data_IF_831473373919
#
_entry.id   IF_831473373919
#
_cell.length_a   1.000
_cell.length_b   1.000
_cell.length_c   1.000
_cell.angle_alpha   90.00
_cell.angle_beta   90.00
_cell.angle_gamma   90.00
#
_symmetry.space_group_name_H-M   'P 1'
#
loop_
_entity.id
_entity.type
_entity.pdbx_description
1 polymer ?
#
# COMPACT_ATOMS: atom_id res chain seq x y z
N UNK A 1 -9.16 -22.47 5.38
CA UNK A 1 -7.97 -21.76 6.00
C UNK A 1 -7.81 -21.01 4.90
N UNK A 2 -7.57 -20.07 5.74
CA UNK A 2 -7.33 -18.63 4.86
C UNK A 2 -5.78 -18.40 4.17
N UNK A 3 -5.79 -18.37 2.89
CA UNK A 3 -4.25 -18.57 1.95
C UNK A 3 -3.98 -16.93 2.38
N UNK A 4 -4.82 -16.03 2.29
CA UNK A 4 -3.64 -14.85 2.62
C UNK A 4 -4.06 -14.64 3.69
N UNK A 5 -2.95 -15.50 4.85
CA UNK A 5 -3.39 -15.06 6.07
C UNK A 5 -2.50 -13.56 6.40
N UNK A 6 -1.12 -13.48 6.06
CA UNK A 6 -0.49 -12.15 6.30
C UNK A 6 -0.75 -10.79 5.67
N UNK A 7 -1.32 -10.52 4.14
CA UNK A 7 -1.99 -9.64 3.92
C UNK A 7 -3.15 -9.22 4.73
N UNK A 8 -4.65 -10.05 5.04
CA UNK A 8 -5.15 -9.66 5.99
C UNK A 8 -5.02 -9.15 6.99
N UNK A 9 -3.94 -9.67 7.78
CA UNK A 9 -3.32 -9.51 9.57
C UNK A 9 -3.22 -7.91 8.58
N UNK A 10 -1.84 -7.72 8.25
CA UNK A 10 -1.44 -6.21 8.01
C UNK A 10 -2.59 -5.26 7.42
N UNK A 11 -3.39 -5.67 6.88
CA UNK A 11 -4.61 -4.81 6.21
C UNK A 11 -5.52 -4.51 7.99
N UNK A 12 -5.44 -5.24 8.37
CA UNK A 12 -6.61 -5.20 9.48
C UNK A 12 -5.95 -3.78 10.16
N UNK A 13 -5.05 -3.78 10.58
CA UNK A 13 -4.06 -2.35 10.52
C UNK A 13 -4.15 -1.05 10.45
N UNK A 14 -4.79 -1.50 8.63
CA UNK A 14 -4.47 -0.08 8.03
C UNK A 14 -5.76 0.05 7.86
N UNK A 15 -7.03 -0.27 8.24
CA UNK A 15 -8.60 -0.90 7.72
C UNK A 15 -9.08 0.44 7.33
N UNK A 16 -8.79 1.74 6.95
CA UNK A 16 -9.49 2.77 6.39
C UNK A 16 -9.40 2.99 5.36
N UNK A 17 -8.12 2.10 4.75
CA UNK A 17 -6.97 2.71 3.53
C UNK A 17 -7.27 1.49 2.14
N UNK A 18 -8.14 0.20 2.30
CA UNK A 18 -7.84 -0.43 0.85
C UNK A 18 -9.31 -1.18 1.00
N UNK A 19 -10.02 -0.98 0.23
CA UNK A 19 -11.75 -1.55 -0.06
C UNK A 19 -10.67 -3.28 -1.08
N UNK A 20 -10.43 -4.08 -0.34
CA UNK A 20 -9.99 -5.19 -1.03
C UNK A 20 -10.16 -6.13 -0.31
N UNK A 21 -10.98 -6.46 0.57
CA UNK A 21 -11.60 -7.35 1.52
C UNK A 21 -12.72 -8.38 0.72
N UNK A 22 -13.20 -8.40 -0.25
CA UNK A 22 -13.75 -8.42 -1.31
C UNK A 22 -13.07 -9.32 -2.56
N UNK A 23 -11.93 -8.61 -2.55
CA UNK A 23 -11.26 -9.53 -3.44
C UNK A 23 -10.05 -10.73 -3.02
N UNK A 24 -9.97 -9.93 -1.05
CA UNK A 24 -9.11 -11.48 -0.76
C UNK A 24 -9.92 -12.31 -0.54
N UNK A 25 -11.19 -12.53 -0.22
CA UNK A 25 -12.03 -13.39 -0.14
C UNK A 25 -12.50 -14.41 -1.28
N UNK A 26 -12.59 -13.70 -2.14
CA UNK A 26 -12.84 -14.45 -3.58
C UNK A 26 -11.39 -15.33 -4.07
N UNK A 27 -10.57 -15.17 -3.36
CA UNK A 27 -8.95 -16.14 -3.63
C UNK A 27 -9.31 -17.29 -2.60
N UNK A 28 -9.52 -17.29 -1.82
CA UNK A 28 -10.36 -18.34 -0.92
C UNK A 28 -10.86 -19.16 -1.38
N UNK A 29 -12.29 -18.46 -1.79
CA UNK A 29 -13.96 -19.11 -2.29
C UNK A 29 -13.33 -19.57 -3.69
N UNK A 30 -12.64 -19.25 -4.45
CA UNK A 30 -11.98 -20.07 -5.54
C UNK A 30 -11.11 -21.25 -4.89
N UNK A 31 -10.26 -21.07 -4.35
CA UNK A 31 -9.25 -22.23 -4.42
C UNK A 31 -9.78 -23.43 -3.73
N UNK A 32 -11.04 -23.09 -2.50
CA UNK A 32 -11.80 -24.26 -2.42
C UNK A 32 -12.83 -24.74 -3.34
N UNK A 33 -13.45 -23.97 -4.11
CA UNK A 33 -14.10 -24.41 -5.19
C UNK A 33 -13.37 -25.46 -6.23
N UNK A 34 -11.79 -25.18 -5.91
CA UNK A 34 -10.86 -26.42 -6.97
C UNK A 34 -10.96 -25.42 -7.99
N UNK A 35 -10.96 -24.15 -8.30
CA UNK A 35 -10.96 -22.96 -9.72
C UNK A 35 -9.67 -22.71 -9.02
N UNK A 36 -8.70 -23.08 -9.64
CA UNK A 36 -7.17 -22.64 -9.01
C UNK A 36 -6.71 -21.41 -10.16
N UNK A 37 -7.46 -21.33 -11.08
CA UNK A 37 -6.82 -20.47 -12.08
C UNK A 37 -7.61 -19.16 -12.12
N UNK A 38 -8.82 -19.07 -11.49
CA UNK A 38 -9.99 -18.09 -10.86
C UNK A 38 -9.30 -17.53 -9.47
N UNK A 39 -8.93 -17.73 -8.68
CA UNK A 39 -7.56 -17.57 -7.31
C UNK A 39 -7.00 -16.81 -7.65
N UNK A 40 -5.86 -17.23 -8.17
CA UNK A 40 -4.96 -16.79 -9.06
C UNK A 40 -4.90 -15.23 -10.00
N UNK A 41 -5.88 -15.24 -10.52
CA UNK A 41 -6.71 -13.95 -11.05
C UNK A 41 -7.14 -13.25 -9.76
N UNK A 42 -7.50 -13.35 -9.14
CA UNK A 42 -8.24 -12.47 -7.87
C UNK A 42 -6.45 -12.35 -7.46
N UNK A 43 -5.44 -12.82 -7.09
CA UNK A 43 -4.23 -12.19 -6.73
C UNK A 43 -3.43 -11.47 -7.18
N UNK A 44 -3.68 -11.04 -8.51
CA UNK A 44 -3.21 -10.57 -9.27
C UNK A 44 -4.21 -9.27 -9.54
N UNK A 45 -5.04 -9.01 -9.43
CA UNK A 45 -6.42 -8.02 -9.07
C UNK A 45 -6.14 -7.60 -7.92
N UNK A 46 -5.43 -8.04 -6.56
CA UNK A 46 -5.82 -7.80 -5.06
C UNK A 46 -4.17 -6.74 -5.36
N UNK A 47 -3.17 -7.17 -6.21
CA UNK A 47 -1.63 -6.37 -5.74
C UNK A 47 -2.13 -5.52 -7.07
N UNK A 48 -2.95 -5.05 -8.01
CA UNK A 48 -3.32 -4.13 -8.53
C UNK A 48 -4.09 -2.86 -8.14
N UNK A 49 -4.76 -3.81 -7.21
CA UNK A 49 -6.07 -2.50 -6.54
C UNK A 49 -4.75 -1.59 -5.32
N UNK A 50 -3.77 -2.83 -4.96
CA UNK A 50 -3.35 -2.06 -3.57
C UNK A 50 -1.93 -1.17 -4.44
N UNK A 51 -1.33 -1.36 -5.53
CA UNK A 51 -0.83 -0.54 -6.02
C UNK A 51 -1.26 0.81 -6.57
N UNK A 52 -2.48 0.91 -7.40
CA UNK A 52 -3.13 1.95 -8.22
C UNK A 52 -3.66 2.22 -6.86
N UNK A 53 -4.44 1.60 -5.19
CA UNK A 53 -4.60 2.69 -4.39
C UNK A 53 -3.64 3.54 -3.68
N UNK A 54 -2.71 3.11 -4.01
CA UNK A 54 -1.26 4.30 -3.38
C UNK A 54 -0.87 5.12 -4.12
N UNK A 55 -0.65 4.81 -5.36
CA UNK A 55 -0.42 5.91 -5.63
C UNK A 55 -0.95 6.89 -6.45
N UNK A 56 -2.64 6.82 -6.14
CA UNK A 56 -3.74 7.62 -6.22
C UNK A 56 -3.07 8.09 -4.95
N UNK A 57 -3.26 8.13 -3.64
CA UNK A 57 -3.24 8.40 -2.59
C UNK A 57 -1.80 9.06 -2.60
N UNK A 58 -0.69 9.25 -2.73
CA UNK A 58 0.36 9.86 -3.37
C UNK A 58 0.25 10.95 -4.78
N UNK A 59 -0.99 11.40 -4.70
CA UNK A 59 -1.33 11.78 -6.45
C UNK A 59 -0.10 11.73 -7.31
N UNK A 60 0.30 10.76 -7.13
CA UNK A 60 0.85 10.00 -8.52
C UNK A 60 0.47 9.24 -9.96
N UNK A 61 0.61 10.08 -11.50
CA UNK A 61 0.01 9.62 -12.60
C UNK A 61 0.32 8.51 -12.65
N UNK A 62 -0.11 7.60 -13.39
CA UNK A 62 0.08 6.39 -14.40
C UNK A 62 -0.51 6.27 -15.14
N UNK A 63 -0.78 5.66 -16.57
CA UNK A 63 -1.51 5.31 -17.47
C UNK A 63 -2.79 4.21 -17.19
N UNK A 64 -3.35 4.43 -17.53
CA UNK A 64 -4.64 3.68 -16.78
C UNK A 64 -4.80 2.61 -17.62
N UNK A 65 -3.97 2.04 -18.79
CA UNK A 65 -3.38 0.39 -19.40
C UNK A 65 -1.94 0.18 -18.98
N UNK A 66 -1.41 0.93 -17.76
CA UNK A 66 0.21 0.75 -17.60
C UNK A 66 0.53 -1.15 -17.13
N UNK A 67 1.20 -1.86 -17.90
CA UNK A 67 1.42 -2.97 -17.61
C UNK A 67 1.73 -3.57 -15.82
N UNK A 68 1.20 -4.49 -15.54
CA UNK A 68 1.50 -4.78 -14.22
C UNK A 68 2.93 -4.53 -13.07
N UNK A 69 3.91 -5.09 -14.30
CA UNK A 69 5.44 -4.92 -13.33
C UNK A 69 5.76 -3.65 -13.61
N UNK A 70 5.15 -3.11 -14.93
CA UNK A 70 5.56 -1.14 -14.72
C UNK A 70 4.83 -0.77 -13.53
N UNK A 71 3.32 -0.91 -13.32
CA UNK A 71 2.61 -0.73 -12.37
C UNK A 71 3.31 -0.39 -10.31
N UNK A 72 3.82 -1.89 -10.68
CA UNK A 72 4.62 -2.28 -9.26
C UNK A 72 5.76 -1.77 -9.35
N UNK A 73 6.27 -1.62 -10.65
CA UNK A 73 7.92 -0.85 -10.62
C UNK A 73 7.64 1.02 -10.04
N UNK A 74 6.53 1.62 -10.47
CA UNK A 74 6.13 2.79 -10.50
C UNK A 74 5.90 3.41 -8.92
N UNK A 75 5.33 2.02 -8.21
CA UNK A 75 5.18 2.38 -7.19
C UNK A 75 6.43 1.94 -5.98
N UNK A 76 7.46 1.35 -6.58
CA UNK A 76 8.15 0.97 -5.54
C UNK A 76 9.08 2.13 -5.80
N UNK A 77 9.85 2.89 -6.77
CA UNK A 77 10.06 3.88 -6.75
C UNK A 77 9.61 5.15 -6.24
N UNK A 78 8.20 5.18 -5.99
CA UNK A 78 7.48 6.06 -5.24
C UNK A 78 7.88 6.40 -3.29
N UNK A 79 7.43 5.05 -3.46
CA UNK A 79 7.86 4.53 -1.98
C UNK A 79 9.77 4.16 -1.97
N UNK A 80 10.04 5.01 -2.48
CA UNK A 80 11.56 5.80 -1.83
C UNK A 80 12.34 4.65 -0.95
N UNK A 81 12.13 3.36 -0.96
CA UNK A 81 13.58 2.56 -0.56
C UNK A 81 14.57 2.67 0.06
N UNK A 82 14.97 4.21 0.04
CA UNK A 82 16.49 4.70 -0.67
C UNK A 82 16.78 5.27 0.82
N UNK A 83 16.10 4.99 2.13
CA UNK A 83 16.66 5.24 3.61
C UNK A 83 16.53 4.55 4.18
N UNK A 84 16.98 3.31 3.44
CA UNK A 84 17.19 1.90 4.55
C UNK A 84 18.50 1.44 3.96
N UNK A 85 19.85 2.26 4.82
CA UNK A 85 21.25 2.29 5.04
C UNK A 85 21.77 3.20 4.53
N UNK A 86 22.91 2.98 4.39
CA UNK A 86 24.46 3.92 4.32
C UNK A 86 24.27 4.32 2.67
N UNK A 87 24.07 5.54 2.53
CA UNK A 87 24.10 6.29 1.35
C UNK A 87 24.83 6.45 0.34
N UNK A 88 25.50 4.76 -0.31
CA UNK A 88 26.62 4.28 -1.11
C UNK A 88 25.01 4.03 -2.82
N UNK A 89 25.18 4.52 -3.30
CA UNK A 89 24.37 4.92 -4.70
C UNK A 89 24.89 3.26 -5.11
N UNK A 90 25.28 2.26 -4.94
CA UNK A 90 25.68 0.87 -5.23
C UNK A 90 24.50 0.09 -4.67
N UNK A 91 24.18 0.35 -3.16
CA UNK A 91 23.48 -0.61 -2.19
C UNK A 91 22.03 -0.10 -2.81
N UNK A 92 21.64 1.07 -2.92
CA UNK A 92 20.19 1.29 -3.79
C UNK A 92 20.22 1.06 -4.53
N UNK A 93 21.01 0.80 -6.01
CA UNK A 93 20.56 0.11 -6.95
C UNK A 93 20.25 -1.75 -6.86
N UNK A 94 21.11 -2.05 -6.43
CA UNK A 94 20.51 -3.33 -5.48
C UNK A 94 19.65 -3.97 -5.22
N UNK A 95 19.45 -2.80 -4.14
CA UNK A 95 17.92 -2.92 -3.65
C UNK A 95 16.93 -2.56 -4.41
N UNK A 96 17.04 -1.82 -5.43
CA UNK A 96 15.80 -1.51 -6.59
C UNK A 96 15.78 -3.04 -7.43
N UNK A 97 17.05 -3.35 -7.66
CA UNK A 97 16.51 -4.23 -8.38
C UNK A 97 16.35 -5.98 -7.98
N UNK A 98 16.53 -5.84 -6.55
CA UNK A 98 16.08 -7.49 -6.00
C UNK A 98 14.59 -7.20 -5.87
N UNK A 99 14.09 -6.07 -5.05
CA UNK A 99 12.53 -5.69 -5.41
C UNK A 99 11.71 -5.70 -6.90
N UNK A 100 12.67 -5.31 -7.62
CA UNK A 100 11.88 -5.42 -9.03
C UNK A 100 12.00 -6.92 -9.67
N UNK A 101 12.85 -7.62 -9.70
CA UNK A 101 13.37 -8.80 -9.71
C UNK A 101 12.32 -9.48 -9.48
N UNK A 102 11.45 -9.50 -8.01
CA UNK A 102 10.94 -10.23 -6.81
C UNK A 102 9.33 -9.92 -7.65
N UNK A 103 9.23 -8.96 -8.51
CA UNK A 103 7.82 -8.07 -8.97
C UNK A 103 7.68 -8.67 -10.49
N UNK A 104 8.59 -8.88 -11.20
CA UNK A 104 8.97 -9.29 -12.47
C UNK A 104 8.66 -10.92 -12.09
N UNK A 105 9.54 -11.92 -11.50
CA UNK A 105 9.09 -13.03 -11.23
C UNK A 105 7.78 -13.52 -10.83
N UNK A 106 6.72 -12.59 -10.14
CA UNK A 106 5.59 -12.85 -10.05
C UNK A 106 4.75 -12.38 -11.05
N UNK A 107 4.81 -11.63 -11.83
CA UNK A 107 4.40 -11.25 -13.25
C UNK A 107 4.81 -12.04 -14.20
N UNK A 108 6.13 -12.55 -13.98
CA UNK A 108 6.44 -13.77 -15.19
C UNK A 108 6.10 -15.37 -14.82
N UNK A 109 5.63 -15.53 -13.44
CA UNK A 109 4.92 -16.56 -12.65
C UNK A 109 3.27 -16.08 -12.75
N UNK A 110 2.64 -15.17 -12.91
CA UNK A 110 0.98 -15.13 -13.02
C UNK A 110 1.03 -15.49 -14.82
N UNK A 111 2.04 -15.04 -15.24
CA UNK A 111 1.55 -15.11 -16.79
C UNK A 111 1.99 -16.40 -17.45
N UNK A 112 3.21 -17.46 -16.73
CA UNK A 112 3.22 -18.80 -17.11
C UNK A 112 1.99 -19.34 -16.68
N UNK A 113 1.56 -18.92 -15.47
CA UNK A 113 0.37 -19.34 -14.93
C UNK A 113 -0.80 -18.88 -15.72
N UNK A 114 -1.10 -17.73 -15.94
CA UNK A 114 -1.92 -17.59 -17.13
C UNK A 114 -2.47 -18.52 -18.40
N UNK A 115 -0.89 -18.50 -18.81
CA UNK A 115 -0.97 -19.58 -19.85
C UNK A 115 -1.26 -21.25 -19.47
N UNK A 116 -1.06 -21.68 -18.15
CA UNK A 116 -1.16 -22.53 -18.04
C UNK A 116 -2.77 -22.87 -17.52
N UNK A 117 -2.88 -22.29 -16.71
CA UNK A 117 -4.55 -21.74 -16.67
C UNK A 117 -5.25 -21.89 -18.29
N UNK A 118 -4.87 -21.06 -19.25
CA UNK A 118 -5.31 -21.15 -20.55
C UNK A 118 -5.38 -22.66 -21.09
N UNK A 119 -4.65 -23.39 -21.18
CA UNK A 119 -4.06 -25.08 -21.09
C UNK A 119 -4.82 -25.50 -20.00
N UNK A 120 -5.46 -25.39 -18.96
CA UNK A 120 -6.11 -26.55 -17.98
C UNK A 120 -7.15 -26.03 -17.61
N UNK A 121 -7.94 -24.46 -17.87
CA UNK A 121 -9.21 -23.86 -17.81
C UNK A 121 -10.40 -24.73 -19.12
N UNK A 122 -11.36 -24.75 -18.98
CA UNK A 122 -12.54 -25.32 -19.66
C UNK A 122 -12.93 -24.12 -20.59
N UNK A 123 -12.98 -23.05 -20.52
CA UNK A 123 -13.76 -21.49 -20.66
C UNK A 123 -12.51 -20.75 -22.09
N UNK A 124 -11.36 -21.83 -22.17
CA UNK A 124 -11.15 -21.47 -23.65
C UNK A 124 -11.18 -22.46 -25.19
N UNK A 125 -12.58 -21.91 -25.36
CA UNK A 125 -13.13 -22.40 -26.84
C UNK A 125 -12.66 -23.70 -27.37
N UNK A 126 -13.93 -24.87 -27.20
CA UNK A 126 -14.00 -25.67 -27.86
C UNK A 126 -12.70 -27.06 -27.60
N UNK A 127 -12.78 -27.08 -25.90
CA UNK A 127 -12.43 -28.49 -25.23
C UNK A 127 -12.99 -29.34 -24.52
N UNK A 128 -13.54 -30.58 -24.35
CA UNK A 128 -13.85 -31.23 -23.49
C UNK A 128 -14.28 -31.33 -22.50
N UNK A 129 -15.06 -31.64 -21.57
CA UNK A 129 -15.59 -31.62 -20.35
C UNK A 129 -14.52 -32.28 -19.17
N UNK A 130 -13.30 -33.02 -19.69
CA UNK A 130 -13.06 -33.77 -18.89
C UNK A 130 -11.43 -33.43 -19.12
N UNK A 131 -10.97 -31.90 -19.05
CA UNK A 131 -9.94 -31.68 -19.08
C UNK A 131 -9.25 -31.21 -17.39
N UNK A 132 -8.27 -31.81 -17.12
CA UNK A 132 -7.43 -31.28 -15.34
C UNK A 132 -7.35 -29.97 -15.46
N UNK A 133 -7.80 -29.36 -14.14
CA UNK A 133 -7.03 -28.37 -13.83
C UNK A 133 -6.12 -28.17 -13.41
N UNK A 134 -5.12 -27.35 -12.86
CA UNK A 134 -4.08 -27.14 -12.53
C UNK A 134 -4.45 -27.51 -11.20
N UNK A 135 -3.58 -28.79 -10.78
CA UNK A 135 -3.40 -29.33 -9.55
C UNK A 135 -3.31 -28.31 -8.36
N UNK A 136 -4.05 -28.48 -7.16
CA UNK A 136 -3.88 -27.29 -6.04
C UNK A 136 -2.93 -26.95 -5.46
N UNK A 137 -2.00 -27.54 -5.28
CA UNK A 137 -0.82 -27.47 -4.54
C UNK A 137 0.31 -26.21 -5.56
N UNK A 138 0.13 -25.97 -6.81
CA UNK A 138 1.03 -25.73 -7.59
C UNK A 138 0.06 -24.02 -7.19
N UNK A 139 -1.41 -23.40 -7.14
CA UNK A 139 -2.15 -22.44 -6.63
C UNK A 139 -1.51 -21.93 -5.39
N UNK A 140 -1.66 -23.38 -4.38
CA UNK A 140 -1.49 -22.67 -2.90
C UNK A 140 0.15 -22.05 -3.30
N UNK A 141 1.04 -22.85 -3.30
CA UNK A 141 2.31 -21.80 -4.13
C UNK A 141 2.27 -20.60 -4.01
N UNK A 142 1.64 -20.02 -5.58
CA UNK A 142 1.32 -18.96 -6.09
C UNK A 142 0.62 -18.04 -4.91
N UNK A 143 -0.12 -18.36 -4.58
CA UNK A 143 -1.14 -17.19 -4.06
C UNK A 143 -0.23 -17.33 -2.45
N UNK A 144 0.86 -17.85 -2.30
CA UNK A 144 1.49 -17.66 -0.78
C UNK A 144 2.96 -17.24 -1.34
N UNK A 145 2.95 -16.69 -2.51
CA UNK A 145 3.94 -15.84 -3.34
C UNK A 145 3.47 -14.21 -3.67
N UNK A 146 1.90 -14.58 -3.34
CA UNK A 146 0.91 -12.84 -3.76
C UNK A 146 0.85 -12.77 -2.47
N UNK A 147 0.79 -13.27 -1.42
CA UNK A 147 0.71 -12.92 0.19
C UNK A 147 1.83 -12.28 0.69
N UNK A 148 3.41 -13.34 0.46
CA UNK A 148 4.42 -12.63 0.81
C UNK A 148 4.61 -11.03 0.15
N UNK A 149 4.46 -10.71 -1.39
CA UNK A 149 4.98 -9.15 -1.91
C UNK A 149 3.44 -8.43 -1.03
N UNK A 150 2.11 -8.69 -1.34
CA UNK A 150 1.34 -7.89 -0.55
C UNK A 150 1.61 -7.03 0.33
N UNK A 151 2.14 -8.35 1.12
CA UNK A 151 1.98 -7.68 2.60
C UNK A 151 3.16 -7.25 3.01
N UNK A 152 4.40 -7.03 2.06
CA UNK A 152 5.72 -6.78 2.12
C UNK A 152 5.29 -5.37 1.27
N UNK A 153 4.57 -5.07 0.43
CA UNK A 153 4.11 -3.95 0.14
C UNK A 153 3.57 -2.92 1.40
N UNK A 154 2.62 -3.33 1.50
CA UNK A 154 2.20 -2.70 2.83
C UNK A 154 2.70 -2.55 3.97
N UNK A 155 4.14 -3.21 4.04
CA UNK A 155 4.60 -2.75 5.53
C UNK A 155 6.35 -1.89 5.01
N UNK A 156 6.13 -1.69 3.33
CA UNK A 156 7.12 -0.89 3.00
C UNK A 156 6.05 0.79 3.06
N UNK A 157 5.11 0.58 2.79
CA UNK A 157 4.26 2.14 3.23
C UNK A 157 4.24 2.58 4.44
N UNK A 158 3.96 1.04 5.86
CA UNK A 158 3.89 1.35 7.47
C UNK A 158 5.30 2.15 7.38
N UNK A 159 6.21 1.32 6.93
CA UNK A 159 7.79 1.74 7.47
C UNK A 159 7.80 3.26 6.77
N UNK A 160 7.25 3.83 5.76
CA UNK A 160 7.36 5.17 5.11
C UNK A 160 6.59 6.40 6.03
N UNK A 161 5.51 5.80 6.10
CA UNK A 161 4.34 6.52 7.25
C UNK A 161 5.49 6.87 8.89
N UNK A 162 5.87 5.47 9.30
CA UNK A 162 6.73 5.34 10.70
C UNK A 162 8.03 6.19 10.57
N UNK A 163 8.64 6.64 9.62
CA UNK A 163 9.43 7.64 9.77
C UNK A 163 9.30 8.95 9.48
N UNK A 164 7.97 9.09 9.22
CA UNK A 164 7.73 10.67 10.13
C UNK A 164 6.65 10.40 11.75
N UNK A 165 7.63 10.76 12.61
CA UNK A 165 7.64 10.08 13.81
C UNK A 165 5.83 10.87 14.27
N UNK A 166 4.84 9.99 14.69
CA UNK A 166 3.95 11.08 15.14
C UNK A 166 4.13 12.62 15.57
N UNK A 167 3.75 13.57 14.98
CA UNK A 167 4.19 14.78 16.03
C UNK A 167 3.45 15.09 17.23
N UNK A 168 3.76 15.30 18.00
CA UNK A 168 4.13 15.66 19.22
C UNK A 168 3.41 16.92 19.91
N UNK A 169 1.86 17.14 20.66
CA UNK A 169 1.66 18.18 20.54
C UNK A 169 2.81 19.23 21.18
N UNK A 170 3.44 18.38 22.43
CA UNK A 170 4.42 19.04 23.33
C UNK A 170 5.57 19.48 22.72
N UNK A 171 5.94 18.69 21.52
CA UNK A 171 6.95 18.79 20.76
C UNK A 171 7.13 20.25 19.93
N UNK A 172 6.44 21.05 19.70
CA UNK A 172 5.58 22.20 19.19
C UNK A 172 5.11 23.37 19.60
N UNK A 173 5.62 23.29 21.07
CA UNK A 173 5.37 24.78 21.85
C UNK A 173 5.43 25.94 21.03
N UNK A 174 6.32 26.47 20.38
CA UNK A 174 6.03 27.65 19.95
C UNK A 174 5.13 28.09 18.65
N UNK A 175 4.51 27.01 18.16
CA UNK A 175 3.87 27.35 17.37
C UNK A 175 2.56 27.02 17.77
N UNK A 176 2.35 26.00 18.75
CA UNK A 176 1.12 26.32 19.94
C UNK A 176 0.97 27.75 20.46
N UNK A 177 1.88 28.28 20.96
CA UNK A 177 2.08 29.52 21.78
C UNK A 177 1.35 30.82 20.45
N UNK A 178 1.82 30.91 19.40
CA UNK A 178 1.55 31.25 17.89
C UNK A 178 0.25 31.37 17.74
N UNK A 179 -0.44 29.63 18.03
CA UNK A 179 -2.17 29.68 17.35
C UNK A 179 -2.67 30.34 19.04
N UNK A 180 -2.31 30.26 19.82
CA UNK A 180 -2.70 30.54 21.27
C UNK A 180 -2.99 32.52 21.62
N UNK A 181 -2.19 33.01 20.94
CA UNK A 181 -2.31 34.16 20.54
C UNK A 181 -2.92 34.88 19.10
N UNK A 182 -2.89 34.46 18.56
CA UNK A 182 -3.19 34.48 16.82
C UNK A 182 -5.17 34.23 16.77
N UNK A 183 -5.21 33.29 17.74
CA UNK A 183 -6.73 32.55 17.43
C UNK A 183 -6.73 32.73 18.80
N UNK A 184 -8.43 33.34 19.00
CA UNK A 184 -8.90 33.64 20.53
C UNK A 184 -9.75 31.98 20.77
N UNK A 185 -9.64 32.19 22.27
CA UNK A 185 -10.69 30.67 22.74
C UNK A 185 -12.23 31.09 21.91
N UNK A 186 -12.58 29.76 21.94
CA UNK A 186 -13.96 29.63 21.58
C UNK A 186 -14.89 29.35 22.33
N UNK A 187 -15.77 29.93 22.94
CA UNK A 187 -16.75 29.68 23.65
C UNK A 187 -18.20 28.55 23.08
N UNK A 188 -18.32 27.47 23.26
CA UNK A 188 -19.37 26.97 23.23
C UNK A 188 -20.27 26.39 24.09
N UNK A 189 -21.43 26.90 24.43
CA UNK A 189 -22.57 26.89 26.12
C UNK A 189 -21.93 26.74 27.00
N UNK A 190 -20.76 28.00 27.51
CA UNK A 190 -20.15 28.10 28.44
C UNK A 190 -19.05 27.36 28.11
N UNK A 191 -18.58 26.48 27.59
CA UNK A 191 -16.94 25.64 27.70
C UNK A 191 -16.20 26.54 27.00
N UNK A 192 -14.83 26.50 27.07
CA UNK A 192 -13.96 27.44 26.44
C UNK A 192 -13.10 26.31 25.75
N UNK A 193 -12.71 26.49 24.58
CA UNK A 193 -11.60 25.77 23.44
C UNK A 193 -10.90 26.16 23.16
N UNK A 194 -9.46 25.62 22.83
CA UNK A 194 -8.32 26.52 22.52
C UNK A 194 -8.11 25.99 21.08
N UNK A 195 -8.02 27.07 19.84
CA UNK A 195 -7.45 26.52 18.71
C UNK A 195 -6.52 25.53 18.11
N UNK A 196 -5.10 25.48 18.84
CA UNK A 196 -4.32 24.34 18.67
C UNK A 196 -5.06 23.20 19.22
N UNK A 197 -5.25 22.89 20.18
CA UNK A 197 -5.98 21.55 20.62
C UNK A 197 -7.32 21.26 19.60
N UNK A 198 -7.63 22.29 19.45
CA UNK A 198 -8.82 21.69 18.46
C UNK A 198 -8.45 21.08 17.17
N UNK A 199 -7.69 22.11 16.25
CA UNK A 199 -6.79 22.02 15.04
C UNK A 199 -5.77 20.18 15.33
N UNK A 200 -5.50 20.59 16.29
CA UNK A 200 -4.56 18.69 16.26
C UNK A 200 -5.66 18.05 16.41
N UNK A 201 -6.11 17.89 17.37
CA UNK A 201 -7.34 16.60 17.59
C UNK A 201 -8.42 16.32 16.38
N UNK A 202 -8.71 17.39 15.65
CA UNK A 202 -9.66 17.15 15.07
C UNK A 202 -9.25 17.29 13.41
N UNK A 203 -7.93 17.90 13.55
CA UNK A 203 -7.40 18.02 11.90
C UNK A 203 -5.97 18.02 11.99
N UNK A 204 -5.18 16.67 12.61
CA UNK A 204 -3.88 16.67 12.51
C UNK A 204 -2.94 16.76 11.37
N UNK A 205 -3.61 16.44 10.08
CA UNK A 205 -2.61 16.58 8.79
C UNK A 205 -2.75 18.56 8.87
N UNK A 206 -3.72 19.16 8.68
CA UNK A 206 -3.42 20.30 8.73
C UNK A 206 -2.76 21.08 9.81
N UNK A 207 -2.94 20.94 10.90
CA UNK A 207 -1.69 20.99 12.28
C UNK A 207 -0.51 20.97 11.49
N UNK A 208 0.01 19.48 10.83
CA UNK A 208 1.53 19.07 10.53
C UNK A 208 1.52 20.34 9.45
N UNK A 209 0.87 20.32 8.36
CA UNK A 209 0.97 21.23 7.24
C UNK A 209 1.33 22.80 7.83
N UNK A 210 0.35 22.82 8.79
CA UNK A 210 0.95 24.74 9.61
C UNK A 210 1.99 24.57 10.32
N UNK A 211 2.70 23.61 11.08
CA UNK A 211 3.75 23.17 11.66
C UNK A 211 4.87 23.93 10.85
N UNK A 212 4.54 23.04 9.65
CA UNK A 212 5.99 22.88 8.71
C UNK A 212 6.41 24.15 8.28
N UNK A 213 5.16 24.89 7.93
CA UNK A 213 5.17 26.27 7.23
C UNK A 213 5.29 27.08 8.38
N UNK A 214 5.35 27.10 9.35
CA UNK A 214 5.81 28.28 10.43
C UNK A 214 7.41 27.73 10.89
N UNK A 215 7.93 26.30 10.62
CA UNK A 215 9.44 26.40 10.17
C UNK A 215 10.00 26.71 9.42
N UNK A 216 9.42 26.80 8.80
CA UNK A 216 10.01 27.05 7.12
C UNK A 216 10.55 29.07 7.27
N UNK A 217 9.22 29.42 7.26
CA UNK A 217 9.00 31.17 7.77
C UNK A 217 9.68 31.80 8.97
N UNK A 218 10.06 31.03 9.85
CA UNK A 218 11.17 31.40 10.72
C UNK A 218 12.37 30.99 10.46
N UNK A 219 12.90 30.39 10.04
CA UNK A 219 14.22 29.69 9.33
C UNK A 219 15.03 31.34 8.45
N UNK A 220 13.84 31.32 7.53
CA UNK A 220 13.60 32.43 6.33
C UNK A 220 13.98 33.73 7.13
N UNK A 221 13.78 34.27 8.28
CA UNK A 221 13.73 35.20 8.98
C UNK A 221 14.94 35.54 10.01
N UNK A 222 15.82 34.56 9.80
CA UNK A 222 17.14 34.20 10.83
C UNK A 222 18.78 34.24 10.05
N UNK A 223 18.28 34.52 8.33
CA UNK A 223 19.44 34.77 7.59
C UNK A 223 19.52 36.52 7.25
#
# INVERSE_FOLDING_TARGET
MSCLKKTKEVLSAYSENFNIQRTLSAVDENLDAGQSGAAIGQCKNAIESICKTILDKKLINYDSNIAFPKLVKTLIKVLRVEEVGTDSQGTHEAFLKFVTSICSTLENTAESLATLRNEYCPESHGRSDLHPDLPKEFAEFIIMQADSLMSFIICLIQRHNDFKPPIQFTDNEDFNDYLYEEFKELEIFGDLYQAPEILFHLNNQKYQQAVEEFKLNRDSNND
#
